data_IF_026750026825
#
_entry.id   IF_026750026825
#
_cell.length_a   1.000
_cell.length_b   1.000
_cell.length_c   1.000
_cell.angle_alpha   90.00
_cell.angle_beta   90.00
_cell.angle_gamma   90.00
#
_symmetry.space_group_name_H-M   'P 1'
#
loop_
_entity.id
_entity.type
_entity.pdbx_description
1 polymer ?
#
# COMPACT_ATOMS: atom_id res chain seq x y z
N UNK A 1 -2.59 1.92 8.37
CA UNK A 1 -3.02 1.61 10.03
C UNK A 1 -2.80 2.09 10.76
N UNK A 2 -1.53 2.77 10.82
CA UNK A 2 -1.73 4.10 12.00
C UNK A 2 -2.63 4.99 12.08
N UNK A 3 -2.55 5.42 11.00
CA UNK A 3 -4.31 6.29 11.22
C UNK A 3 -5.57 5.45 11.74
N UNK A 4 -5.83 4.43 11.89
CA UNK A 4 -7.07 3.29 11.64
C UNK A 4 -6.77 3.11 12.99
N UNK A 5 -5.75 2.64 13.83
CA UNK A 5 -5.82 2.92 15.29
C UNK A 5 -5.72 3.91 15.92
N UNK A 6 -5.81 5.27 15.62
CA UNK A 6 -6.23 6.57 16.21
C UNK A 6 -7.30 6.80 16.40
N UNK A 7 -7.96 6.22 15.64
CA UNK A 7 -9.76 5.84 15.29
C UNK A 7 -10.19 5.26 15.95
N UNK A 8 -9.64 3.90 15.87
CA UNK A 8 -10.70 3.08 17.02
C UNK A 8 -11.26 3.40 18.01
N UNK A 9 -12.29 3.30 18.56
CA UNK A 9 -12.92 3.53 19.81
C UNK A 9 -12.40 3.43 21.33
N UNK A 10 -11.33 2.39 21.38
CA UNK A 10 -10.35 1.87 22.44
C UNK A 10 -9.34 2.52 22.43
N UNK A 11 -8.92 3.35 21.26
CA UNK A 11 -7.58 3.89 21.50
C UNK A 11 -7.95 5.11 22.21
N UNK A 12 -7.08 5.14 23.04
CA UNK A 12 -7.11 6.34 24.63
C UNK A 12 -5.52 7.38 24.46
N UNK A 13 -5.63 8.50 24.01
CA UNK A 13 -3.80 8.33 23.69
C UNK A 13 -2.88 8.99 25.00
N UNK A 14 -3.53 8.93 26.28
CA UNK A 14 -3.23 8.64 27.43
C UNK A 14 -2.53 7.31 28.03
N UNK A 15 -3.28 6.32 26.94
CA UNK A 15 -3.07 4.71 27.70
C UNK A 15 -2.29 4.29 26.56
N UNK A 16 -2.31 4.40 25.21
CA UNK A 16 -1.14 4.43 24.07
C UNK A 16 -0.74 5.04 23.32
N UNK A 17 0.82 4.79 23.03
CA UNK A 17 1.49 5.70 22.94
C UNK A 17 1.60 4.90 20.90
N UNK A 18 1.81 5.45 19.82
CA UNK A 18 1.18 4.89 18.77
C UNK A 18 2.97 5.22 17.78
N UNK A 19 4.67 4.35 17.62
CA UNK A 19 4.95 5.15 16.89
C UNK A 19 5.22 4.17 15.64
N UNK A 20 5.61 4.89 14.29
CA UNK A 20 5.76 4.27 12.89
C UNK A 20 6.97 4.61 12.95
N UNK A 21 7.64 3.04 12.65
CA UNK A 21 9.15 3.60 12.34
C UNK A 21 9.35 3.26 10.69
N UNK A 22 9.81 4.02 10.00
CA UNK A 22 10.04 4.47 8.46
C UNK A 22 11.45 4.43 8.01
N UNK A 23 12.12 2.90 7.33
CA UNK A 23 13.23 2.78 7.06
C UNK A 23 13.79 3.77 5.73
N UNK A 24 12.79 4.13 5.00
CA UNK A 24 13.28 4.63 3.25
C UNK A 24 12.82 6.18 3.63
N UNK A 25 11.24 5.74 3.12
CA UNK A 25 10.46 7.28 3.13
C UNK A 25 9.05 6.93 2.70
N UNK A 26 8.15 7.87 2.72
CA UNK A 26 7.15 8.30 3.20
C UNK A 26 6.93 7.68 1.44
N UNK A 27 5.63 7.02 0.84
CA UNK A 27 5.58 7.10 -0.52
C UNK A 27 6.83 6.59 -1.50
N UNK A 28 7.57 5.84 -1.05
CA UNK A 28 9.15 5.93 -2.07
C UNK A 28 8.64 4.72 -2.53
N UNK A 29 8.05 3.85 -2.29
CA UNK A 29 7.99 2.78 -2.88
C UNK A 29 6.60 2.40 -3.34
N UNK A 30 5.94 0.77 -2.88
CA UNK A 30 4.90 0.71 -4.24
C UNK A 30 3.74 1.74 -4.06
N UNK A 31 3.56 1.74 -1.92
CA UNK A 31 2.35 3.16 -1.81
C UNK A 31 2.33 4.15 -2.80
N UNK A 32 3.37 4.98 -3.25
CA UNK A 32 3.66 5.96 -3.88
C UNK A 32 3.90 5.66 -5.57
N UNK A 33 4.52 4.74 -6.00
CA UNK A 33 4.21 4.30 -7.18
C UNK A 33 3.47 3.63 -7.70
N UNK A 34 2.19 2.89 -7.52
CA UNK A 34 1.20 2.33 -7.63
C UNK A 34 0.43 2.71 -9.14
N UNK A 35 -0.74 2.68 -9.46
CA UNK A 35 -1.43 2.61 -10.58
C UNK A 35 -3.09 3.72 -10.16
N UNK A 36 -3.19 2.71 -8.71
CA UNK A 36 -4.27 3.84 -7.89
C UNK A 36 -5.95 3.10 -7.87
N UNK A 37 -5.98 2.41 -8.81
CA UNK A 37 -6.94 1.74 -9.54
C UNK A 37 -7.58 1.01 -8.42
N UNK A 38 -8.89 1.26 -8.21
CA UNK A 38 -9.74 0.41 -7.61
C UNK A 38 -10.73 -0.19 -8.16
N UNK A 39 -11.05 -2.01 -8.02
CA UNK A 39 -11.92 -2.78 -8.65
C UNK A 39 -12.73 -2.96 -7.57
N UNK A 40 -14.05 -3.51 -7.42
CA UNK A 40 -14.89 -3.85 -7.06
C UNK A 40 -14.47 -5.82 -7.04
N UNK A 41 -14.00 -6.84 -6.12
CA UNK A 41 -13.97 -8.16 -6.56
C UNK A 41 -15.12 -8.58 -5.52
N UNK A 42 -16.61 -8.31 -5.47
CA UNK A 42 -17.43 -8.47 -5.18
C UNK A 42 -17.90 -9.49 -5.80
N UNK A 43 -17.87 -10.18 -7.10
CA UNK A 43 -18.18 -10.99 -7.95
C UNK A 43 -16.71 -12.54 -7.53
N UNK A 44 -15.93 -12.23 -6.95
CA UNK A 44 -14.72 -13.42 -7.19
C UNK A 44 -14.43 -13.84 -6.37
N UNK A 45 -14.21 -15.36 -5.99
CA UNK A 45 -14.28 -16.58 -5.33
C UNK A 45 -13.23 -16.53 -4.65
N UNK A 46 -12.46 -15.49 -4.22
CA UNK A 46 -11.43 -15.43 -2.85
C UNK A 46 -11.55 -15.59 -1.73
N UNK A 47 -10.63 -16.25 -0.90
CA UNK A 47 -10.66 -15.92 0.43
C UNK A 47 -10.33 -14.40 0.76
N UNK A 48 -9.40 -13.49 0.49
CA UNK A 48 -9.49 -12.29 0.26
C UNK A 48 -10.92 -11.27 -0.13
N UNK A 49 -12.20 -11.82 -0.16
CA UNK A 49 -12.83 -11.10 -0.88
C UNK A 49 -13.45 -10.04 -0.12
N UNK A 50 -13.98 -10.54 1.24
CA UNK A 50 -14.35 -9.34 1.94
C UNK A 50 -13.55 -8.62 2.80
N UNK A 51 -11.87 -8.57 2.50
CA UNK A 51 -11.08 -7.75 2.65
C UNK A 51 -11.39 -7.05 1.59
N UNK A 52 -11.37 -6.97 0.23
CA UNK A 52 -11.04 -6.50 -0.95
C UNK A 52 -12.40 -5.31 -0.59
N UNK A 53 -13.60 -5.85 -0.48
CA UNK A 53 -14.84 -5.40 -0.59
C UNK A 53 -14.16 -3.85 0.50
N UNK A 54 -14.16 -4.63 1.97
CA UNK A 54 -14.12 -3.58 2.29
C UNK A 54 -12.65 -2.67 2.66
N UNK A 55 -11.70 -2.78 2.26
CA UNK A 55 -10.88 -2.30 1.74
C UNK A 55 -11.54 -0.94 0.36
N UNK A 56 -12.09 -1.34 -0.58
CA UNK A 56 -12.79 -0.79 -1.46
C UNK A 56 -13.75 0.64 -0.99
N UNK A 57 -14.82 -0.26 0.04
CA UNK A 57 -15.64 0.75 1.03
C UNK A 57 -14.64 1.88 1.91
N UNK A 58 -13.27 1.47 2.57
CA UNK A 58 -12.79 2.34 3.67
C UNK A 58 -11.85 3.49 2.56
N UNK A 59 -11.51 2.96 1.27
CA UNK A 59 -10.57 3.74 0.40
C UNK A 59 -11.81 4.65 -0.31
N UNK A 60 -13.14 4.11 -0.97
CA UNK A 60 -14.10 5.74 -0.60
C UNK A 60 -14.61 6.31 0.00
N UNK A 61 -14.71 6.25 1.57
CA UNK A 61 -14.79 7.25 2.73
C UNK A 61 -13.74 7.85 2.72
N UNK A 62 -12.19 7.19 2.43
CA UNK A 62 -10.74 7.92 2.95
C UNK A 62 -10.73 9.18 1.41
N UNK A 63 -10.97 8.66 0.21
CA UNK A 63 -10.93 9.59 -0.86
C UNK A 63 -11.59 10.98 -0.68
N UNK A 64 -12.92 11.07 0.21
CA UNK A 64 -13.11 12.21 0.57
C UNK A 64 -12.40 13.03 1.66
N UNK A 65 -11.53 12.45 2.21
CA UNK A 65 -10.17 13.40 2.57
C UNK A 65 -9.51 13.78 1.45
N UNK A 66 -9.18 13.24 0.72
CA UNK A 66 -8.49 13.60 -0.74
C UNK A 66 -9.63 14.77 -1.42
N UNK A 67 -8.86 16.30 -1.68
CA UNK A 67 -9.66 17.36 -2.36
C UNK A 67 -10.47 16.35 -3.35
N UNK A 68 -11.06 17.09 -3.76
CA UNK A 68 -12.53 16.17 -4.93
C UNK A 68 -12.06 16.30 -6.06
N UNK A 69 -10.95 17.28 -6.10
CA UNK A 69 -10.17 17.63 -7.46
C UNK A 69 -9.22 16.75 -7.65
N UNK A 70 -8.57 16.15 -6.91
CA UNK A 70 -7.75 15.09 -7.37
C UNK A 70 -8.00 13.72 -7.37
N UNK A 71 -9.13 13.41 -7.80
CA UNK A 71 -9.78 12.14 -8.02
C UNK A 71 -10.32 12.09 -10.02
N UNK A 72 -10.05 10.60 -10.38
CA UNK A 72 -10.75 10.49 -11.29
C UNK A 72 -11.49 9.46 -10.95
N UNK A 73 -12.51 10.19 -11.71
CA UNK A 73 -13.76 8.83 -11.76
C UNK A 73 -13.79 8.15 -13.54
N UNK A 74 -13.92 7.26 -13.24
CA UNK A 74 -13.74 6.24 -14.82
C UNK A 74 -14.78 5.36 -14.38
N UNK A 75 -15.71 4.95 -15.58
CA UNK A 75 -17.32 4.25 -15.32
C UNK A 75 -16.97 2.87 -13.98
N UNK A 76 -18.15 3.21 -13.03
CA UNK A 76 -17.70 1.71 -12.22
C UNK A 76 -16.35 1.66 -11.18
N UNK A 77 -15.17 2.52 -11.26
CA UNK A 77 -13.96 2.83 -10.95
C UNK A 77 -13.78 3.97 -10.03
N UNK A 78 -12.78 4.00 -9.34
CA UNK A 78 -12.27 5.01 -8.63
C UNK A 78 -10.62 5.15 -8.90
N UNK A 79 -10.16 6.02 -9.17
CA UNK A 79 -8.24 6.26 -9.54
C UNK A 79 -8.02 7.30 -8.21
N UNK A 80 -7.49 6.77 -7.30
CA UNK A 80 -6.14 7.89 -6.52
C UNK A 80 -5.35 8.21 -6.56
N UNK A 81 -4.41 8.63 -6.31
CA UNK A 81 -3.08 9.62 -6.59
C UNK A 81 -2.58 8.75 -5.40
N UNK A 82 -1.47 7.62 -5.23
CA UNK A 82 -1.16 6.42 -4.49
C UNK A 82 -1.00 7.46 -3.50
N UNK A 83 0.22 8.48 -3.84
CA UNK A 83 1.34 9.21 -3.33
C UNK A 83 0.82 9.88 -2.20
N UNK A 84 -0.22 11.47 -2.80
CA UNK A 84 -1.08 12.09 -2.24
C UNK A 84 -1.94 11.19 -0.98
N UNK A 85 -2.14 9.77 -1.22
CA UNK A 85 -3.38 8.77 -0.82
C UNK A 85 -1.87 8.78 0.95
N UNK A 86 -1.36 8.14 0.19
CA UNK A 86 -0.23 7.78 1.43
C UNK A 86 0.32 9.21 2.19
N UNK A 87 1.06 10.23 1.91
CA UNK A 87 0.86 11.32 2.22
C UNK A 87 -0.06 11.98 3.53
N UNK A 88 -1.19 12.01 3.08
CA UNK A 88 -2.37 12.52 3.57
C UNK A 88 -3.02 11.39 4.51
N UNK A 89 -2.76 10.59 4.69
CA UNK A 89 -2.79 8.99 6.08
C UNK A 89 -1.53 9.32 6.80
N UNK A 90 -0.79 9.57 6.59
CA UNK A 90 0.48 10.06 7.28
C UNK A 90 0.14 11.74 7.97
N UNK A 91 0.18 12.16 7.22
CA UNK A 91 -0.32 13.77 8.01
C UNK A 91 -1.37 13.59 8.78
N UNK A 92 -2.02 13.15 8.59
CA UNK A 92 -3.30 12.64 9.17
C UNK A 92 -3.22 12.21 10.54
N UNK A 93 -2.89 10.81 10.62
CA UNK A 93 -1.79 10.14 11.90
C UNK A 93 -0.95 10.88 12.84
N UNK A 94 0.05 11.55 12.16
CA UNK A 94 0.94 12.62 13.23
C UNK A 94 -0.21 13.43 13.75
N UNK A 95 -1.22 14.38 13.37
CA UNK A 95 -2.19 15.05 13.93
C UNK A 95 -2.68 14.51 14.72
N UNK A 96 -3.30 13.20 14.94
CA UNK A 96 -3.77 12.77 15.76
C UNK A 96 -2.49 11.89 17.06
N UNK A 97 -1.48 12.81 16.91
CA UNK A 97 -0.13 12.44 18.18
C UNK A 97 0.65 10.77 17.82
N UNK A 98 0.38 10.18 16.34
CA UNK A 98 1.17 9.19 16.42
C UNK A 98 2.80 9.65 15.80
N UNK A 99 3.55 9.27 16.71
CA UNK A 99 5.00 9.35 16.37
C UNK A 99 5.75 8.56 14.86
N UNK A 100 5.93 9.53 14.25
CA UNK A 100 6.79 9.25 12.94
C UNK A 100 8.43 8.76 13.45
N UNK A 101 9.04 8.43 12.98
CA UNK A 101 10.50 8.09 13.41
C UNK A 101 11.31 7.94 12.53
N UNK A 102 12.06 8.63 11.44
CA UNK A 102 12.87 7.84 10.35
C UNK A 102 14.13 7.00 10.99
N UNK A 103 14.08 5.89 10.75
CA UNK A 103 15.45 4.86 11.26
C UNK A 103 14.67 3.43 10.83
N UNK A 104 15.89 2.83 10.25
CA UNK A 104 16.18 1.70 9.76
C UNK A 104 15.42 0.55 11.02
N UNK A 105 14.56 -0.41 11.01
CA UNK A 105 14.73 -1.75 12.61
C UNK A 105 15.71 -2.50 11.92
N UNK A 106 15.94 -2.49 13.10
CA UNK A 106 17.39 -4.03 13.01
C UNK A 106 17.12 -4.96 13.89
N UNK A 107 16.87 -4.99 14.90
CA UNK A 107 15.78 -6.30 15.21
C UNK A 107 14.55 -5.78 16.13
N UNK A 108 14.07 -6.96 16.83
CA UNK A 108 12.78 -6.45 17.44
C UNK A 108 13.32 -7.55 18.87
N UNK A 109 13.69 -7.30 20.10
CA UNK A 109 13.84 -7.90 21.47
C UNK A 109 12.26 -7.94 22.06
N UNK A 110 12.29 -9.29 22.52
CA UNK A 110 11.19 -9.76 23.16
C UNK A 110 12.03 -10.99 24.60
N UNK A 111 10.68 -10.58 25.41
CA UNK A 111 10.82 -11.04 26.83
C UNK A 111 9.59 -12.54 26.66
N UNK A 112 10.46 -14.17 26.00
CA UNK A 112 9.56 -14.50 25.46
C UNK A 112 9.10 -14.56 23.62
N UNK A 113 7.63 -14.63 24.07
CA UNK A 113 7.05 -14.48 22.76
C UNK A 113 6.55 -12.83 23.03
N UNK A 114 6.62 -12.42 23.98
CA UNK A 114 6.19 -10.97 24.29
C UNK A 114 7.11 -9.64 23.74
N UNK A 115 6.80 -8.89 22.64
CA UNK A 115 7.65 -7.56 22.23
C UNK A 115 7.97 -6.85 23.42
N UNK A 116 9.34 -6.12 23.42
CA UNK A 116 9.86 -5.76 24.46
C UNK A 116 10.29 -4.02 24.05
N UNK A 117 11.13 -4.45 23.21
CA UNK A 117 11.79 -3.10 22.39
C UNK A 117 11.94 -3.39 20.73
N UNK A 118 11.76 -2.09 19.77
CA UNK A 118 11.78 -2.11 18.59
C UNK A 118 13.70 -1.64 18.14
N UNK A 119 14.50 -2.23 18.36
CA UNK A 119 16.32 -2.36 17.96
C UNK A 119 15.96 -1.16 16.67
N UNK A 120 16.73 0.10 16.60
CA UNK A 120 16.87 1.14 15.26
C UNK A 120 18.01 1.55 15.18
N UNK A 121 18.18 1.68 13.76
CA UNK A 121 19.63 2.87 13.73
C UNK A 121 19.79 4.03 14.20
N UNK A 122 18.63 4.54 15.19
CA UNK A 122 18.58 5.64 16.06
C UNK A 122 18.55 5.48 17.30
N UNK A 123 18.60 3.87 18.09
CA UNK A 123 17.76 3.31 19.63
C UNK A 123 17.05 2.67 19.47
N UNK A 124 17.21 2.27 20.66
CA UNK A 124 15.64 1.03 21.17
C UNK A 124 14.47 2.37 21.03
N UNK A 125 13.11 1.84 20.82
CA UNK A 125 11.96 2.33 21.02
C UNK A 125 11.50 1.15 21.39
N UNK A 126 10.98 1.56 23.21
CA UNK A 126 10.39 0.53 24.21
C UNK A 126 8.86 0.18 23.38
N UNK A 127 8.14 -1.00 23.38
CA UNK A 127 7.08 -1.44 22.53
C UNK A 127 6.73 -2.52 23.04
N UNK A 128 5.51 -2.73 24.12
CA UNK A 128 4.36 -4.17 24.32
C UNK A 128 4.03 -4.54 22.80
N UNK A 129 3.37 -3.89 21.41
CA UNK A 129 3.27 -4.67 20.86
C UNK A 129 3.88 -4.12 19.18
N UNK A 130 3.39 -5.30 18.27
CA UNK A 130 4.46 -4.89 17.32
C UNK A 130 3.76 -5.37 15.88
N UNK A 131 3.36 -4.36 15.30
CA UNK A 131 2.68 -4.68 13.90
C UNK A 131 3.90 -4.37 13.02
N UNK A 132 3.91 -5.83 11.93
CA UNK A 132 4.68 -5.87 10.87
C UNK A 132 3.94 -5.25 9.38
N UNK A 133 4.29 -4.39 8.97
CA UNK A 133 3.59 -3.72 7.69
C UNK A 133 4.66 -3.17 6.57
N UNK A 134 5.82 -3.80 6.22
CA UNK A 134 6.78 -4.07 5.33
C UNK A 134 6.64 -4.03 4.24
N UNK A 135 5.22 -4.46 3.46
CA UNK A 135 5.14 -4.77 2.27
C UNK A 135 6.00 -6.03 1.98
N UNK A 136 6.71 -5.93 0.72
CA UNK A 136 7.69 -6.94 -0.06
C UNK A 136 9.11 -7.43 0.94
N UNK A 137 9.01 -6.54 2.10
CA UNK A 137 10.00 -6.81 3.20
C UNK A 137 10.05 -7.07 4.25
N UNK A 138 8.44 -7.77 4.68
CA UNK A 138 8.03 -8.34 5.39
C UNK A 138 8.94 -10.21 5.59
N UNK A 139 8.88 -10.22 4.22
CA UNK A 139 9.92 -11.88 4.57
C UNK A 139 11.26 -11.23 4.88
N UNK A 140 11.93 -10.29 5.30
CA UNK A 140 13.03 -10.45 6.31
C UNK A 140 12.08 -9.97 8.19
N UNK A 141 11.28 -9.72 8.10
CA UNK A 141 10.79 -9.64 9.93
C UNK A 141 11.06 -11.39 10.41
N UNK A 142 10.80 -12.26 9.56
CA UNK A 142 11.39 -13.22 10.37
C UNK A 142 12.96 -13.26 10.97
N UNK A 143 14.05 -12.76 10.63
CA UNK A 143 15.56 -12.45 11.13
C UNK A 143 15.56 -11.39 12.54
N UNK A 144 14.16 -10.33 12.51
CA UNK A 144 14.09 -9.70 13.29
C UNK A 144 13.88 -10.02 14.71
N UNK A 145 12.97 -10.93 14.27
CA UNK A 145 12.48 -11.84 15.67
C UNK A 145 13.21 -13.31 15.43
N UNK A 146 14.07 -13.43 15.06
CA UNK A 146 14.83 -14.82 14.85
C UNK A 146 13.58 -16.01 14.96
N UNK A 147 12.49 -15.84 14.22
CA UNK A 147 11.20 -17.02 14.09
C UNK A 147 12.45 -18.32 12.89
N UNK A 148 11.88 -19.58 13.48
CA UNK A 148 12.81 -20.85 12.79
C UNK A 148 12.07 -21.01 11.51
N UNK A 149 11.00 -19.72 10.64
CA UNK A 149 10.99 -20.33 9.63
C UNK A 149 10.68 -18.58 9.05
N UNK A 150 10.96 -18.66 7.71
CA UNK A 150 10.69 -17.55 6.68
C UNK A 150 9.12 -17.25 6.47
N UNK A 151 8.98 -16.24 6.72
CA UNK A 151 7.56 -15.31 6.19
C UNK A 151 7.68 -15.34 4.80
N UNK A 152 6.26 -16.07 3.96
CA UNK A 152 6.24 -16.23 2.56
C UNK A 152 6.24 -15.12 1.84
N UNK A 153 6.65 -14.18 1.87
CA UNK A 153 6.25 -12.94 1.28
C UNK A 153 7.47 -11.98 0.55
N UNK A 154 7.55 -12.04 -0.80
CA UNK A 154 8.65 -11.48 -1.66
C UNK A 154 7.92 -10.12 -2.23
N UNK A 155 9.01 -9.70 -3.14
CA UNK A 155 8.62 -8.64 -4.35
C UNK A 155 8.30 -8.92 -5.37
N UNK A 156 7.28 -8.46 -6.24
CA UNK A 156 7.42 -8.61 -7.58
C UNK A 156 7.64 -7.92 -8.54
N UNK A 157 8.15 -7.62 -9.36
CA UNK A 157 8.20 -6.11 -10.27
C UNK A 157 7.76 -6.62 -11.17
N UNK A 158 7.11 -5.36 -11.51
CA UNK A 158 6.53 -4.62 -12.10
C UNK A 158 6.93 -3.18 -12.76
N UNK A 159 6.92 -2.94 -14.18
CA UNK A 159 7.55 -1.42 -14.72
C UNK A 159 6.32 -0.50 -14.46
N UNK A 160 6.00 0.68 -14.90
CA UNK A 160 5.71 1.66 -15.19
C UNK A 160 6.35 2.62 -15.60
N UNK A 161 5.12 3.50 -16.74
CA UNK A 161 5.73 4.56 -17.21
C UNK A 161 4.73 5.81 -16.86
N UNK A 162 4.64 6.62 -16.48
CA UNK A 162 4.22 8.13 -16.55
C UNK A 162 4.09 9.05 -17.37
N UNK A 163 3.23 8.94 -18.52
CA UNK A 163 3.67 10.08 -19.28
C UNK A 163 2.11 11.23 -18.96
N UNK A 164 2.82 12.01 -19.52
CA UNK A 164 2.14 13.49 -20.11
C UNK A 164 1.34 13.66 -21.52
N UNK A 165 0.37 13.21 -21.65
CA UNK A 165 -0.14 13.49 -23.12
C UNK A 165 -0.14 15.10 -23.36
N UNK A 166 0.30 15.44 -24.69
CA UNK A 166 -0.02 16.82 -25.55
C UNK A 166 -1.47 17.18 -25.17
N UNK A 167 -2.62 15.97 -25.18
CA UNK A 167 -4.09 16.47 -25.30
C UNK A 167 -4.61 16.06 -24.13
N UNK A 168 -5.55 16.80 -23.31
CA UNK A 168 -5.96 15.82 -22.35
C UNK A 168 -6.88 14.72 -22.45
N UNK A 169 -7.01 13.51 -22.36
CA UNK A 169 -7.20 12.18 -22.08
C UNK A 169 -8.86 11.75 -21.13
N UNK A 170 -9.74 10.96 -21.99
CA UNK A 170 -10.79 10.85 -21.10
C UNK A 170 -10.67 9.79 -19.94
N UNK A 171 -11.47 10.45 -18.78
CA UNK A 171 -11.06 9.20 -17.72
C UNK A 171 -11.65 8.24 -17.54
N UNK A 172 -10.73 7.01 -18.76
CA UNK A 172 -10.81 5.84 -18.68
C UNK A 172 -9.79 4.82 -18.54
N UNK A 173 -10.40 4.08 -16.81
CA UNK A 173 -9.24 2.85 -17.53
C UNK A 173 -9.29 1.86 -18.32
N UNK A 174 -8.12 1.61 -18.76
CA UNK A 174 -7.78 0.60 -20.05
C UNK A 174 -7.43 -0.67 -19.29
N UNK A 175 -7.51 -1.66 -20.05
CA UNK A 175 -7.00 -3.13 -19.84
C UNK A 175 -6.61 -4.04 -20.86
N UNK A 176 -5.71 -3.70 -21.65
CA UNK A 176 -5.46 -4.25 -22.77
C UNK A 176 -4.44 -5.75 -22.35
N UNK A 177 -5.15 -6.80 -23.28
CA UNK A 177 -4.49 -7.96 -23.36
C UNK A 177 -3.47 -7.61 -25.34
N UNK A 178 -2.16 -7.91 -24.89
CA UNK A 178 -1.54 -8.37 -26.57
C UNK A 178 -1.41 -9.66 -26.53
N UNK A 179 -2.18 -9.97 -27.51
CA UNK A 179 -1.97 -11.09 -27.77
C UNK A 179 -3.20 -12.17 -27.95
N UNK A 180 -3.53 -13.08 -28.66
CA UNK A 180 -4.48 -14.44 -29.00
C UNK A 180 -3.93 -15.45 -29.02
N UNK A 181 -3.38 -16.18 -27.93
CA UNK A 181 -2.55 -18.07 -28.27
C UNK A 181 -2.12 -18.06 -27.28
N UNK A 182 -2.59 -19.54 -26.81
CA UNK A 182 -1.80 -20.35 -26.06
C UNK A 182 -0.27 -20.65 -26.96
N UNK A 183 0.79 -21.12 -26.61
CA UNK A 183 1.61 -21.27 -27.28
C UNK A 183 1.61 -22.93 -27.22
N UNK A 184 2.61 -23.23 -28.62
CA UNK A 184 2.29 -25.17 -28.49
C UNK A 184 2.72 -25.76 -27.50
N UNK A 185 3.19 -25.08 -26.22
CA UNK A 185 3.50 -25.45 -24.75
C UNK A 185 2.80 -25.55 -23.81
N UNK A 186 1.62 -24.73 -23.87
CA UNK A 186 0.23 -24.59 -23.36
C UNK A 186 0.47 -22.98 -22.54
N UNK A 187 1.46 -22.55 -22.76
CA UNK A 187 1.56 -21.09 -22.25
C UNK A 187 0.84 -20.16 -22.64
N UNK A 188 0.45 -19.22 -21.74
CA UNK A 188 -0.35 -17.59 -21.96
C UNK A 188 0.96 -17.20 -22.64
N UNK A 189 1.27 -16.85 -24.05
CA UNK A 189 2.02 -15.62 -24.82
C UNK A 189 1.10 -14.48 -24.08
N UNK A 190 0.32 -13.55 -23.91
CA UNK A 190 -0.27 -12.17 -23.50
C UNK A 190 0.55 -11.74 -22.86
N UNK A 191 1.00 -10.19 -22.69
CA UNK A 191 0.80 -9.50 -21.92
C UNK A 191 -0.24 -8.48 -21.54
N UNK A 192 -0.46 -8.22 -20.62
CA UNK A 192 -1.16 -7.47 -19.76
C UNK A 192 -1.26 -5.96 -19.94
N UNK A 193 -1.72 -5.13 -20.31
CA UNK A 193 -1.44 -3.53 -20.63
C UNK A 193 -2.39 -2.80 -19.43
N UNK A 194 -1.90 -2.20 -18.40
CA UNK A 194 -3.04 -1.29 -18.10
C UNK A 194 -2.46 0.19 -18.13
N UNK A 195 -3.64 1.27 -18.48
CA UNK A 195 -3.62 1.96 -18.44
C UNK A 195 -4.86 3.27 -17.75
N UNK A 196 -4.05 3.78 -16.62
CA UNK A 196 -5.07 4.64 -15.34
C UNK A 196 -4.83 6.11 -15.66
N UNK A 197 -5.76 6.94 -16.16
CA UNK A 197 -5.64 8.71 -15.62
C UNK A 197 -5.67 8.80 -14.96
N UNK A 198 -4.57 9.77 -14.49
CA UNK A 198 -4.48 10.90 -13.17
C UNK A 198 -4.89 11.90 -13.34
N UNK A 199 -5.79 12.27 -11.72
CA UNK A 199 -6.04 13.79 -12.02
C UNK A 199 -5.18 15.23 -12.49
N UNK A 200 -4.22 15.18 -12.34
CA UNK A 200 -3.31 15.50 -12.83
C UNK A 200 -2.98 15.93 -14.39
N UNK A 201 -3.78 15.64 -14.78
CA UNK A 201 -4.03 15.14 -16.33
C UNK A 201 -2.69 13.79 -16.87
N UNK A 202 -1.84 13.33 -16.20
CA UNK A 202 -1.04 12.40 -16.37
C UNK A 202 -1.61 10.85 -16.51
N UNK A 203 -1.19 10.13 -17.74
CA UNK A 203 -1.12 8.56 -17.65
C UNK A 203 -0.58 7.85 -17.11
N UNK A 204 -0.78 6.73 -15.94
CA UNK A 204 0.23 5.68 -15.38
C UNK A 204 -0.32 4.38 -16.34
N UNK A 205 0.91 3.75 -17.24
CA UNK A 205 0.62 2.85 -17.97
C UNK A 205 2.03 1.86 -17.49
N UNK A 206 1.09 0.31 -16.89
CA UNK A 206 2.13 -0.91 -16.68
C UNK A 206 2.02 -2.03 -16.83
N UNK A 207 2.93 -2.65 -17.32
CA UNK A 207 2.79 -3.91 -17.53
C UNK A 207 3.82 -4.82 -16.85
N UNK A 208 3.93 -6.31 -17.15
CA UNK A 208 4.40 -7.15 -16.84
C UNK A 208 5.89 -6.84 -17.95
N UNK A 209 7.25 -7.71 -17.62
CA UNK A 209 7.93 -7.20 -18.33
C UNK A 209 8.13 -8.35 -19.37
#
# INVERSE_FOLDING_TARGET
>A
MAYYLTRHPAYAPRQYRISLVEGTGIACGASGKAGGFFRDFSGEASPLQSFAVASLRQHRELNALLDRRRQTRSAGAVVVDPYLFTHTLMAEAEKAGVRVVHARVTGIECDGERPKAVQTSRGPITADTVIIAMGPWSGQASLLVRLPYRIPVSGYKGNSILMSPLNPVRPQCLFIRTGEGVDQEGSNNGSEIYLFPRHNGQVYIWGPK
#
